data_IF_729104423651
#
_entry.id   IF_729104423651
#
_cell.length_a   1.000
_cell.length_b   1.000
_cell.length_c   1.000
_cell.angle_alpha   90.00
_cell.angle_beta   90.00
_cell.angle_gamma   90.00
#
_symmetry.space_group_name_H-M   'P 1'
#
loop_
_entity.id
_entity.type
_entity.pdbx_description
1 polymer ?
#
# COMPACT_ATOMS: atom_id res chain seq x y z
N UNK A 1 28.10 1.57 -11.56
CA UNK A 1 28.83 0.21 -11.02
C UNK A 1 27.78 -0.33 -10.55
N UNK A 2 27.01 -2.09 -10.95
CA UNK A 2 25.75 -2.73 -10.51
C UNK A 2 25.95 -3.04 -8.67
N UNK A 3 25.27 -2.75 -8.34
CA UNK A 3 25.33 -2.83 -6.62
C UNK A 3 25.27 -4.06 -6.52
N UNK A 4 26.00 -4.77 -5.58
CA UNK A 4 26.48 -6.22 -5.22
C UNK A 4 24.89 -6.60 -4.48
N UNK A 5 24.27 -7.73 -4.95
CA UNK A 5 22.84 -8.41 -4.72
C UNK A 5 23.25 -9.73 -4.13
N UNK A 6 23.11 -9.79 -2.49
CA UNK A 6 23.24 -10.71 -1.60
C UNK A 6 21.41 -11.66 -2.13
N UNK A 7 21.44 -12.97 -2.18
CA UNK A 7 19.82 -13.55 -2.26
C UNK A 7 20.12 -14.99 -1.02
N UNK A 8 19.53 -14.64 0.04
CA UNK A 8 19.61 -15.58 0.96
C UNK A 8 18.30 -16.58 0.31
N UNK A 9 18.52 -18.15 0.70
CA UNK A 9 18.19 -19.07 0.42
C UNK A 9 17.01 -19.41 1.40
N UNK A 10 17.62 -18.96 2.48
CA UNK A 10 16.79 -19.41 3.76
C UNK A 10 17.63 -18.36 5.17
N UNK A 11 16.13 -18.24 6.03
CA UNK A 11 16.03 -17.66 7.71
C UNK A 11 18.04 -17.86 7.92
N UNK A 12 18.51 -19.10 7.97
CA UNK A 12 19.39 -19.10 8.58
C UNK A 12 20.99 -18.38 7.57
N UNK A 13 20.80 -18.28 6.45
CA UNK A 13 21.75 -17.54 5.59
C UNK A 13 21.33 -15.96 5.94
N UNK A 14 20.14 -15.25 5.70
CA UNK A 14 20.09 -14.21 6.34
C UNK A 14 20.72 -13.64 7.45
N UNK A 15 20.49 -14.81 8.97
CA UNK A 15 21.16 -14.16 9.55
C UNK A 15 22.93 -14.15 9.51
N UNK A 16 23.12 -15.13 9.12
CA UNK A 16 24.70 -15.27 8.51
C UNK A 16 25.42 -14.20 8.06
N UNK A 17 24.59 -13.67 7.06
CA UNK A 17 24.99 -12.35 6.49
C UNK A 17 24.88 -10.92 6.85
N UNK A 18 23.59 -10.91 7.83
CA UNK A 18 23.74 -10.21 9.45
C UNK A 18 24.52 -9.93 10.15
N UNK A 19 25.45 -10.82 10.63
CA UNK A 19 26.11 -11.55 11.59
C UNK A 19 27.48 -11.16 11.16
N UNK A 20 27.79 -11.15 9.87
CA UNK A 20 29.15 -10.91 9.32
C UNK A 20 29.13 -9.54 8.40
N UNK A 21 28.37 -9.11 8.48
CA UNK A 21 28.33 -7.90 7.46
C UNK A 21 28.46 -6.23 8.47
N UNK A 22 28.80 -5.49 7.91
CA UNK A 22 29.74 -4.14 8.54
C UNK A 22 29.11 -2.97 7.85
N UNK A 23 28.96 -3.44 6.55
CA UNK A 23 28.59 -2.18 5.66
C UNK A 23 26.72 -1.67 5.19
N UNK A 24 26.27 -1.14 4.96
CA UNK A 24 25.11 -0.30 4.92
C UNK A 24 24.36 -1.51 4.10
N UNK A 25 23.48 -2.18 4.30
CA UNK A 25 22.53 -3.08 3.02
C UNK A 25 21.37 -2.09 3.23
N UNK A 26 20.71 -2.36 1.64
CA UNK A 26 19.40 -2.25 0.91
C UNK A 26 18.60 -3.35 0.80
N UNK A 27 17.60 -3.36 1.95
CA UNK A 27 16.54 -4.52 2.17
C UNK A 27 15.65 -4.08 0.68
N UNK A 28 15.85 -5.20 0.53
CA UNK A 28 14.87 -5.56 -1.09
C UNK A 28 14.04 -6.68 -1.05
N UNK A 29 12.51 -6.83 -1.29
CA UNK A 29 12.10 -7.65 -1.58
C UNK A 29 11.97 -8.08 -3.57
N UNK A 30 11.56 -7.58 -4.04
CA UNK A 30 11.19 -8.12 -5.39
C UNK A 30 11.99 -6.71 -6.07
N UNK A 31 11.85 -5.56 -5.71
CA UNK A 31 12.48 -4.22 -6.34
C UNK A 31 11.77 -3.57 -7.40
N UNK A 32 10.39 -3.82 -6.64
CA UNK A 32 9.24 -3.06 -7.39
C UNK A 32 9.16 -1.64 -6.94
N UNK A 33 9.32 -1.67 -5.65
CA UNK A 33 8.90 -0.20 -5.04
C UNK A 33 9.63 1.01 -4.39
N UNK A 34 11.47 0.34 -4.22
CA UNK A 34 12.14 1.51 -3.60
C UNK A 34 13.21 1.71 -5.17
N UNK A 35 13.68 3.43 -5.26
CA UNK A 35 14.36 3.51 -6.50
C UNK A 35 16.25 2.39 -6.20
N UNK A 36 16.39 1.84 -7.38
CA UNK A 36 17.94 1.53 -7.12
C UNK A 36 18.59 2.33 -6.29
N UNK A 37 19.75 1.78 -5.47
CA UNK A 37 20.54 1.93 -4.54
C UNK A 37 22.15 1.56 -4.83
N UNK A 38 23.07 2.64 -4.82
CA UNK A 38 24.29 2.29 -4.88
C UNK A 38 25.23 1.26 -3.74
N UNK A 39 24.35 0.88 -2.79
CA UNK A 39 24.89 0.32 -1.90
C UNK A 39 24.46 -1.19 -1.93
N UNK A 40 25.50 -2.14 -1.32
CA UNK A 40 24.62 -3.90 -1.00
C UNK A 40 23.18 -3.74 -1.10
N UNK A 41 23.04 -4.56 -1.69
CA UNK A 41 21.42 -5.35 -1.46
C UNK A 41 21.43 -6.97 -0.83
N UNK A 42 20.77 -6.59 -0.21
CA UNK A 42 20.30 -8.09 0.50
C UNK A 42 18.53 -8.23 -0.27
N UNK A 43 18.52 -9.19 -0.97
CA UNK A 43 17.18 -9.15 -1.67
C UNK A 43 17.07 -10.69 -1.08
N UNK A 44 15.22 -10.70 -0.64
CA UNK A 44 14.52 -12.13 -0.04
C UNK A 44 13.62 -12.48 -1.11
N UNK A 45 14.31 -12.46 -2.65
CA UNK A 45 13.43 -12.88 -3.78
C UNK A 45 13.83 -14.78 -3.46
N UNK A 46 14.64 -14.92 -3.13
CA UNK A 46 14.47 -16.29 -2.75
C UNK A 46 14.13 -17.10 -1.60
N UNK A 47 13.74 -16.28 -0.71
CA UNK A 47 12.76 -16.58 0.20
C UNK A 47 11.34 -17.61 -0.48
N UNK A 48 11.02 -17.79 -1.07
CA UNK A 48 9.74 -18.09 -1.84
C UNK A 48 8.98 -19.24 -1.55
N UNK A 49 7.85 -19.38 -2.11
CA UNK A 49 6.84 -20.38 -1.75
C UNK A 49 5.60 -20.20 -0.27
N UNK A 50 4.33 -20.53 -1.04
CA UNK A 50 3.42 -20.46 0.17
C UNK A 50 3.80 -21.91 0.95
N UNK A 51 4.29 -21.61 2.59
CA UNK A 51 4.31 -22.93 3.66
C UNK A 51 2.94 -23.15 3.61
N UNK A 52 1.77 -22.36 3.92
CA UNK A 52 0.62 -22.92 4.22
C UNK A 52 -0.60 -22.13 4.00
N UNK A 53 -1.74 -22.83 3.54
CA UNK A 53 -2.93 -21.89 3.15
C UNK A 53 -4.00 -22.67 3.39
N UNK A 54 -4.93 -22.14 4.47
CA UNK A 54 -6.29 -22.64 5.40
C UNK A 54 -7.51 -21.64 4.63
N UNK A 55 -7.52 -22.34 3.25
CA UNK A 55 -8.98 -21.34 2.45
C UNK A 55 -10.31 -21.32 3.83
N UNK A 56 -10.55 -22.14 4.60
CA UNK A 56 -11.46 -22.27 5.64
C UNK A 56 -11.54 -21.24 6.00
N UNK A 57 -10.17 -21.37 7.20
CA UNK A 57 -9.68 -20.13 7.77
C UNK A 57 -9.81 -19.13 7.47
N UNK A 58 -9.18 -18.49 6.02
CA UNK A 58 -9.20 -17.11 5.80
C UNK A 58 -7.86 -16.73 5.89
N UNK A 59 -6.40 -17.93 6.19
CA UNK A 59 -5.42 -17.62 6.19
C UNK A 59 -4.56 -18.33 5.63
N UNK A 60 -3.17 -17.70 5.30
CA UNK A 60 -2.30 -17.93 4.70
C UNK A 60 -0.78 -17.26 5.26
N UNK A 61 0.13 -18.82 4.90
CA UNK A 61 1.54 -18.18 5.15
C UNK A 61 2.68 -18.66 4.41
N UNK A 62 3.27 -17.00 4.01
CA UNK A 62 3.79 -17.56 2.95
C UNK A 62 5.31 -16.96 3.02
N UNK A 63 6.15 -17.55 2.71
CA UNK A 63 8.05 -16.89 2.45
C UNK A 63 7.84 -15.30 1.98
N UNK A 64 8.70 -14.31 2.52
CA UNK A 64 8.47 -12.79 2.55
C UNK A 64 8.84 -12.70 0.61
N UNK A 65 10.00 -13.30 0.24
CA UNK A 65 9.79 -13.14 -0.94
C UNK A 65 8.89 -13.89 -2.04
N UNK A 66 7.93 -14.53 -1.98
CA UNK A 66 6.86 -15.00 -2.98
C UNK A 66 5.99 -13.90 -3.72
N UNK A 67 6.17 -14.02 -4.84
CA UNK A 67 5.98 -12.92 -5.75
C UNK A 67 4.26 -13.10 -5.14
N UNK A 68 3.70 -11.66 -5.70
CA UNK A 68 2.22 -11.33 -5.42
C UNK A 68 1.50 -11.71 -6.49
N UNK A 69 2.16 -12.04 -7.67
CA UNK A 69 1.36 -12.90 -8.66
C UNK A 69 1.17 -14.40 -8.19
N UNK A 70 1.71 -15.45 -7.42
CA UNK A 70 1.68 -16.36 -6.69
C UNK A 70 0.93 -16.48 -6.08
N UNK A 71 0.51 -15.30 -4.86
CA UNK A 71 -0.43 -15.37 -3.90
C UNK A 71 -1.77 -15.00 -4.64
N UNK A 72 -1.73 -14.47 -5.71
CA UNK A 72 -3.24 -14.33 -5.94
C UNK A 72 -3.79 -15.14 -7.23
N UNK A 73 -2.95 -15.98 -7.66
CA UNK A 73 -3.15 -17.11 -8.36
C UNK A 73 -3.55 -18.34 -7.20
N UNK A 74 -3.28 -18.07 -6.33
CA UNK A 74 -3.26 -19.35 -5.39
C UNK A 74 -5.37 -19.04 -4.50
N UNK A 75 -5.19 -17.91 -4.42
CA UNK A 75 -6.16 -16.93 -3.78
C UNK A 75 -7.28 -17.67 -5.03
N UNK A 76 -7.46 -17.30 -6.05
CA UNK A 76 -8.44 -17.27 -7.38
C UNK A 76 -8.50 -18.67 -7.16
N UNK A 77 -8.26 -19.59 -6.83
CA UNK A 77 -8.59 -20.95 -7.05
C UNK A 77 -9.61 -21.42 -5.84
N UNK A 78 -9.80 -20.24 -4.97
CA UNK A 78 -10.02 -21.03 -3.86
C UNK A 78 -11.18 -19.78 -3.66
N UNK A 79 -11.51 -18.31 -4.72
CA UNK A 79 -12.68 -17.22 -4.81
C UNK A 79 -12.03 -16.71 -3.52
N UNK A 80 -10.77 -16.40 -3.17
CA UNK A 80 -10.27 -15.58 -2.41
C UNK A 80 -9.58 -14.14 -2.87
N UNK A 81 -9.06 -13.48 -1.99
CA UNK A 81 -8.35 -12.10 -2.24
C UNK A 81 -7.79 -11.67 -1.48
N UNK A 82 -6.83 -10.75 -1.53
CA UNK A 82 -6.14 -10.16 -0.82
C UNK A 82 -6.94 -8.70 -0.88
N UNK A 83 -7.88 -8.67 0.18
CA UNK A 83 -8.94 -7.37 0.10
C UNK A 83 -8.32 -5.90 0.64
N UNK A 84 -7.04 -5.82 0.90
CA UNK A 84 -6.49 -4.91 1.10
C UNK A 84 -5.64 -3.85 -0.52
N UNK A 85 -6.12 -4.52 -1.94
CA UNK A 85 -5.44 -4.84 -3.18
C UNK A 85 -4.30 -3.80 -3.07
N UNK A 86 -3.16 -4.08 -2.75
CA UNK A 86 -1.64 -3.80 -2.67
C UNK A 86 -1.72 -3.12 -4.47
N UNK A 87 -1.44 -2.02 -4.05
CA UNK A 87 -0.99 -1.57 -5.70
C UNK A 87 0.50 -2.14 -6.49
N UNK A 88 0.22 -1.89 -7.71
CA UNK A 88 1.49 -2.60 -8.46
C UNK A 88 2.40 -1.17 -9.14
N UNK A 89 3.22 -1.03 -7.76
CA UNK A 89 3.83 0.33 -8.65
C UNK A 89 5.25 -0.24 -10.27
N UNK A 90 5.59 -1.23 -10.11
CA UNK A 90 6.78 -0.86 -10.83
C UNK A 90 6.70 -0.80 -12.10
N UNK A 91 5.20 -0.21 -12.58
CA UNK A 91 5.20 0.22 -14.33
C UNK A 91 5.52 1.55 -13.76
N UNK A 92 4.70 1.91 -13.15
CA UNK A 92 4.77 3.49 -12.68
C UNK A 92 6.44 4.04 -12.41
N UNK A 93 6.98 3.01 -11.66
CA UNK A 93 8.19 3.68 -10.92
C UNK A 93 9.22 3.25 -12.16
N UNK A 94 9.05 2.56 -13.55
CA UNK A 94 10.03 2.05 -14.18
C UNK A 94 10.93 1.18 -13.67
N UNK A 95 10.70 0.29 -12.67
CA UNK A 95 11.58 -0.94 -12.04
C UNK A 95 11.02 -1.98 -12.42
N UNK A 96 12.62 -2.82 -12.47
CA UNK A 96 12.31 -4.10 -13.12
C UNK A 96 11.93 -5.10 -12.63
N UNK A 97 11.40 -5.10 -11.35
CA UNK A 97 11.03 -6.35 -9.82
C UNK A 97 9.80 -6.65 -10.18
N UNK A 98 9.26 -7.33 -9.63
CA UNK A 98 8.20 -8.07 -9.43
C UNK A 98 7.44 -7.69 -7.81
N UNK A 99 6.35 -7.28 -7.24
CA UNK A 99 5.96 -7.09 -5.86
C UNK A 99 5.95 -8.52 -5.25
N UNK A 100 6.73 -8.64 -3.93
CA UNK A 100 6.81 -9.97 -2.93
C UNK A 100 5.84 -9.50 -2.03
N UNK A 101 4.90 -10.46 -1.24
CA UNK A 101 4.48 -10.16 -0.12
C UNK A 101 4.33 -9.63 1.20
N UNK A 102 6.06 -10.06 1.24
CA UNK A 102 7.09 -9.32 2.29
C UNK A 102 7.22 -7.83 2.19
N UNK A 103 7.58 -7.31 0.55
CA UNK A 103 7.41 -6.00 0.28
C UNK A 103 5.86 -5.16 0.38
N UNK A 104 5.06 -5.98 0.50
CA UNK A 104 3.59 -5.31 0.53
C UNK A 104 4.15 -4.96 1.64
N UNK A 105 3.88 -5.86 2.79
CA UNK A 105 3.65 -5.74 4.13
C UNK A 105 4.64 -4.61 4.59
N UNK A 106 5.99 -4.91 4.40
CA UNK A 106 7.02 -3.90 4.55
C UNK A 106 6.48 -2.55 4.30
N UNK A 107 6.31 -1.88 3.57
CA UNK A 107 5.70 -0.75 2.83
C UNK A 107 3.98 -0.67 2.91
N UNK A 108 3.25 -1.15 3.64
CA UNK A 108 2.16 -1.20 3.74
C UNK A 108 1.11 -0.36 2.79
N UNK A 109 1.72 -1.29 1.55
CA UNK A 109 0.17 -1.15 0.57
C UNK A 109 -0.40 -0.99 0.26
N UNK A 110 -1.62 -0.36 0.21
CA UNK A 110 -2.92 -0.48 0.01
C UNK A 110 -4.01 0.34 -0.77
N UNK A 111 -4.75 -0.36 -1.05
CA UNK A 111 -5.20 -0.08 -2.58
C UNK A 111 -6.54 0.74 -1.93
N UNK A 112 -7.99 0.67 -3.28
CA UNK A 112 -9.16 1.56 -2.59
C UNK A 112 -9.82 1.14 -1.70
N UNK A 113 -10.34 0.18 -1.49
CA UNK A 113 -10.38 -0.31 -0.17
C UNK A 113 -10.06 -0.01 1.33
N UNK A 114 -9.41 0.05 1.22
CA UNK A 114 -8.61 0.75 2.70
C UNK A 114 -9.40 1.24 3.11
N UNK A 115 -10.25 1.96 2.81
CA UNK A 115 -11.72 2.57 3.79
C UNK A 115 -12.48 1.75 4.58
N UNK A 116 -12.79 0.81 3.48
CA UNK A 116 -13.82 -0.69 4.15
C UNK A 116 -13.39 -1.17 4.75
N UNK A 117 -12.04 -2.40 4.23
CA UNK A 117 -11.43 -3.37 4.66
C UNK A 117 -10.18 -3.24 5.68
N UNK A 118 -9.65 -2.06 6.04
CA UNK A 118 -8.20 -1.40 6.28
C UNK A 118 -7.44 -1.46 5.41
N UNK A 119 -6.34 -1.25 6.29
CA UNK A 119 -4.65 -1.53 5.02
C UNK A 119 -4.22 -2.75 5.33
N UNK A 120 -2.77 -2.93 4.39
CA UNK A 120 -2.12 -4.35 4.85
C UNK A 120 -1.73 -4.52 5.86
N UNK A 121 -1.32 -4.05 6.56
CA UNK A 121 -1.33 -3.61 8.01
C UNK A 121 -2.15 -4.40 8.78
N UNK A 122 -3.58 -4.11 8.63
CA UNK A 122 -4.82 -4.29 9.32
C UNK A 122 -4.97 -6.09 9.00
N UNK A 123 -4.19 -6.87 7.89
CA UNK A 123 -4.72 -7.73 7.31
C UNK A 123 -3.09 -9.00 7.88
N UNK A 124 -2.21 -8.33 8.39
CA UNK A 124 -1.32 -9.10 9.15
C UNK A 124 -1.29 -9.59 10.26
N UNK A 125 -1.28 -10.88 10.48
CA UNK A 125 -1.41 -11.72 11.69
C UNK A 125 -0.18 -12.10 12.27
N UNK A 126 0.80 -12.55 11.41
CA UNK A 126 2.17 -12.91 12.34
C UNK A 126 3.17 -12.27 11.44
N UNK A 127 4.45 -12.42 11.90
CA UNK A 127 5.91 -12.06 11.13
C UNK A 127 6.82 -12.69 11.84
N UNK A 128 7.77 -13.47 11.10
CA UNK A 128 9.08 -13.92 11.29
C UNK A 128 9.83 -12.83 10.74
N UNK A 129 11.23 -12.48 11.35
CA UNK A 129 11.77 -11.53 10.27
C UNK A 129 13.34 -11.45 11.70
N UNK A 130 14.58 -10.94 10.86
CA UNK A 130 15.95 -11.21 11.56
C UNK A 130 16.22 -10.18 11.28
N UNK A 131 16.54 -9.33 12.69
CA UNK A 131 16.96 -7.91 13.19
C UNK A 131 18.86 -7.75 12.77
N UNK A 132 19.40 -6.47 12.69
CA UNK A 132 20.59 -6.31 12.50
C UNK A 132 21.69 -7.06 13.50
N UNK A 133 21.17 -7.69 14.78
CA UNK A 133 21.88 -8.26 15.45
C UNK A 133 21.81 -10.10 15.16
N UNK A 134 21.63 -10.32 13.72
CA UNK A 134 21.63 -11.31 13.53
C UNK A 134 19.87 -12.58 14.57
N UNK A 135 19.38 -11.47 15.21
CA UNK A 135 18.40 -12.45 16.04
C UNK A 135 16.99 -12.82 15.16
N UNK A 136 16.74 -13.70 15.46
CA UNK A 136 15.56 -14.55 14.77
C UNK A 136 14.15 -14.36 15.64
N UNK A 137 13.66 -13.31 14.99
CA UNK A 137 12.28 -12.85 16.32
C UNK A 137 10.93 -13.31 15.02
N UNK A 138 10.14 -13.98 15.62
CA UNK A 138 8.54 -14.06 15.75
C UNK A 138 7.64 -13.80 16.42
N UNK A 139 6.60 -13.09 15.63
CA UNK A 139 5.52 -11.78 16.41
C UNK A 139 4.70 -12.69 15.71
N UNK A 140 3.78 -12.84 16.47
CA UNK A 140 2.32 -12.85 15.93
C UNK A 140 1.99 -14.58 15.92
N UNK A 141 0.97 -14.70 15.29
CA UNK A 141 0.70 -16.55 14.18
C UNK A 141 -0.31 -15.92 13.44
N UNK A 142 -1.56 -17.10 13.12
CA UNK A 142 -2.41 -17.27 12.68
C UNK A 142 -3.30 -17.05 12.80
N UNK A 143 -3.85 -16.53 14.33
CA UNK A 143 -5.06 -16.08 14.67
C UNK A 143 -5.32 -14.58 14.83
N UNK A 144 -6.29 -13.78 14.39
CA UNK A 144 -7.01 -12.90 14.51
C UNK A 144 -6.66 -12.24 15.89
N UNK A 145 -6.10 -12.54 16.77
CA UNK A 145 -6.32 -11.80 18.30
C UNK A 145 -4.49 -12.64 18.83
N UNK A 146 -4.07 -11.44 19.46
CA UNK A 146 -2.84 -11.31 20.21
C UNK A 146 -3.22 -10.48 21.15
N UNK A 147 -2.69 -11.33 22.27
CA UNK A 147 -3.01 -10.87 23.75
C UNK A 147 -1.56 -10.40 24.53
N UNK A 148 -0.57 -10.94 24.19
CA UNK A 148 0.30 -11.11 24.93
C UNK A 148 2.17 -10.11 24.07
N UNK A 149 2.32 -9.57 25.34
CA UNK A 149 3.98 -8.63 24.83
C UNK A 149 3.26 -7.36 23.54
N UNK A 150 4.74 -7.11 22.80
CA UNK A 150 3.89 -6.18 22.06
C UNK A 150 4.16 -6.38 20.69
N UNK A 151 2.95 -5.60 19.72
CA UNK A 151 2.55 -5.96 18.35
C UNK A 151 3.48 -5.66 17.60
N UNK A 152 4.86 -6.47 17.51
CA UNK A 152 5.80 -6.52 16.66
C UNK A 152 5.28 -6.43 14.68
N UNK A 153 4.18 -7.36 14.73
CA UNK A 153 3.63 -7.09 13.10
C UNK A 153 3.17 -6.29 12.75
N UNK A 154 2.05 -5.32 13.87
CA UNK A 154 1.88 -3.75 13.85
C UNK A 154 3.08 -2.46 13.05
N UNK A 155 4.43 -3.19 14.06
CA UNK A 155 5.59 -2.14 14.11
C UNK A 155 6.50 -2.55 12.14
N UNK A 156 6.14 -3.91 12.15
CA UNK A 156 7.00 -4.17 11.04
C UNK A 156 6.41 -3.93 9.92
N UNK A 157 4.93 -3.74 9.74
CA UNK A 157 4.01 -3.40 8.56
C UNK A 157 4.16 -1.78 8.30
N UNK A 158 5.21 -1.59 7.46
CA UNK A 158 5.34 0.15 7.34
C UNK A 158 6.32 0.83 7.60
N UNK A 159 7.68 -0.73 7.99
CA UNK A 159 9.13 -0.70 8.80
C UNK A 159 9.81 -0.47 7.30
N UNK A 160 9.41 -0.36 6.24
CA UNK A 160 10.36 -0.10 4.56
C UNK A 160 11.76 -1.17 4.63
N UNK A 161 11.50 -2.38 5.63
CA UNK A 161 12.69 -2.47 6.18
C UNK A 161 14.15 -2.13 6.75
N UNK A 162 13.85 -0.80 7.42
CA UNK A 162 14.71 -0.23 8.25
C UNK A 162 14.79 -1.04 9.76
N UNK A 163 14.17 -2.07 10.26
CA UNK A 163 14.08 -2.70 11.20
C UNK A 163 14.33 -4.03 11.68
N UNK A 164 14.39 -4.89 10.38
CA UNK A 164 14.51 -6.29 9.76
C UNK A 164 14.34 -6.61 8.65
N UNK A 165 14.84 -7.94 8.44
CA UNK A 165 14.84 -8.66 7.16
C UNK A 165 13.34 -9.24 7.49
N UNK A 166 12.17 -9.18 6.90
CA UNK A 166 11.40 -9.74 6.84
C UNK A 166 11.38 -11.33 5.97
N UNK A 167 11.04 -12.48 6.86
CA UNK A 167 11.68 -13.41 6.38
C UNK A 167 10.07 -14.35 5.99
N UNK A 168 9.06 -14.05 6.66
CA UNK A 168 8.25 -15.18 6.59
C UNK A 168 6.58 -14.06 7.04
N UNK A 169 5.27 -14.16 6.31
CA UNK A 169 4.61 -13.66 7.04
C UNK A 169 3.04 -14.56 6.76
N UNK A 170 2.49 -14.27 8.00
CA UNK A 170 1.20 -15.14 8.12
C UNK A 170 -0.18 -13.68 8.13
N UNK A 171 -0.97 -14.20 6.82
CA UNK A 171 -1.89 -12.62 7.03
C UNK A 171 -3.53 -13.30 6.33
N UNK A 172 -4.40 -12.88 6.62
CA UNK A 172 -5.89 -12.63 6.38
C UNK A 172 -6.20 -12.30 4.91
N UNK A 173 -6.99 -13.27 4.36
CA UNK A 173 -7.40 -12.96 3.17
C UNK A 173 -9.12 -12.65 3.40
N UNK A 174 -9.82 -12.42 2.29
CA UNK A 174 -11.23 -12.43 2.03
C UNK A 174 -11.55 -13.45 0.89
N UNK A 175 -13.07 -13.89 1.48
CA UNK A 175 -13.84 -14.37 -0.06
C UNK A 175 -13.84 -13.28 -1.34
N UNK A 176 -13.94 -13.60 -2.59
CA UNK A 176 -14.20 -12.41 -3.50
C UNK A 176 -15.59 -11.93 -3.44
N UNK A 177 -15.94 -10.90 -3.48
CA UNK A 177 -17.52 -10.76 -3.88
C UNK A 177 -18.25 -11.65 -5.06
N UNK A 178 -19.70 -11.63 -4.54
CA UNK A 178 -20.16 -12.35 -5.98
C UNK A 178 -20.38 -11.83 -7.16
N UNK A 179 -20.53 -10.30 -6.70
CA UNK A 179 -20.96 -9.51 -8.02
C UNK A 179 -20.56 -8.05 -7.23
N UNK A 180 -20.13 -6.81 -7.94
CA UNK A 180 -19.90 -5.34 -8.02
C UNK A 180 -20.59 -4.76 -9.05
N UNK A 181 -20.77 -3.33 -8.45
CA UNK A 181 -20.95 -2.20 -9.71
C UNK A 181 -20.22 -1.31 -9.18
N UNK A 182 -20.52 -0.20 -9.94
CA UNK A 182 -19.75 1.27 -9.90
C UNK A 182 -20.48 2.42 -10.48
N UNK A 183 -20.73 3.25 -9.64
CA UNK A 183 -21.65 4.30 -10.01
C UNK A 183 -20.72 5.40 -10.05
N UNK A 184 -20.54 6.03 -11.68
CA UNK A 184 -19.96 7.24 -12.29
C UNK A 184 -21.23 8.28 -11.89
N UNK A 185 -20.44 9.30 -11.40
CA UNK A 185 -21.20 10.63 -11.06
C UNK A 185 -20.20 11.34 -11.52
N UNK A 186 -21.13 12.44 -12.68
CA UNK A 186 -20.69 13.68 -13.12
C UNK A 186 -20.77 14.98 -12.20
N UNK A 187 -19.92 14.81 -11.72
CA UNK A 187 -19.76 16.21 -10.44
C UNK A 187 -18.83 17.09 -10.17
N UNK A 188 -18.80 18.48 -10.03
CA UNK A 188 -17.53 19.21 -9.93
C UNK A 188 -16.89 19.46 -8.20
N UNK A 189 -17.44 18.59 -7.39
CA UNK A 189 -17.33 18.24 -5.89
C UNK A 189 -16.60 17.10 -5.44
N UNK A 190 -15.78 16.86 -5.06
CA UNK A 190 -15.29 16.10 -4.75
C UNK A 190 -15.64 15.27 -3.32
N UNK A 191 -16.50 16.27 -2.68
CA UNK A 191 -17.21 15.81 -1.31
C UNK A 191 -18.59 14.46 -1.72
N UNK A 192 -18.56 14.56 -2.84
CA UNK A 192 -19.33 13.56 -2.90
C UNK A 192 -19.24 11.90 -2.83
N UNK A 193 -17.47 11.80 -2.83
CA UNK A 193 -16.92 10.98 -1.95
C UNK A 193 -17.18 10.38 -0.40
N UNK A 194 -16.94 11.56 0.16
CA UNK A 194 -17.45 11.55 1.52
C UNK A 194 -18.83 11.01 2.17
N UNK A 195 -19.93 11.85 1.06
CA UNK A 195 -21.46 11.70 1.24
C UNK A 195 -21.85 10.29 0.83
N UNK A 196 -21.30 9.73 0.09
CA UNK A 196 -21.30 8.39 -0.51
C UNK A 196 -20.52 7.50 0.39
N UNK A 197 -20.10 7.81 1.63
CA UNK A 197 -19.29 6.96 2.41
C UNK A 197 -19.95 7.00 3.47
N UNK A 198 -20.70 8.37 3.87
CA UNK A 198 -21.59 8.32 4.89
C UNK A 198 -23.09 8.07 4.84
N UNK A 199 -23.55 7.24 3.54
CA UNK A 199 -24.66 6.26 3.46
C UNK A 199 -24.56 5.07 4.31
N UNK A 200 -25.52 4.16 4.67
CA UNK A 200 -25.43 3.25 5.03
C UNK A 200 -25.62 1.78 4.36
N UNK A 201 -24.82 1.85 3.19
CA UNK A 201 -24.93 1.40 1.86
C UNK A 201 -23.43 0.66 1.72
N UNK A 202 -22.35 0.59 2.71
CA UNK A 202 -20.83 -0.08 2.79
C UNK A 202 -20.93 -0.03 1.19
N UNK A 203 -20.13 1.32 0.80
CA UNK A 203 -19.17 1.43 -0.12
C UNK A 203 -17.53 1.29 0.08
N UNK A 204 -17.49 0.41 -1.01
CA UNK A 204 -16.22 -0.44 -1.05
C UNK A 204 -14.69 0.38 -1.56
N UNK A 205 -15.11 1.31 -1.96
CA UNK A 205 -14.23 1.85 -2.58
C UNK A 205 -14.76 3.76 -3.42
N UNK A 206 -13.99 4.55 -3.63
CA UNK A 206 -13.70 5.46 -3.79
C UNK A 206 -13.04 6.43 -4.86
N UNK A 207 -13.01 6.95 -5.74
CA UNK A 207 -12.05 7.39 -6.81
C UNK A 207 -12.83 8.67 -6.88
N UNK A 208 -12.18 10.25 -7.75
CA UNK A 208 -12.45 11.16 -8.16
C UNK A 208 -10.95 11.77 -8.96
N UNK A 209 -11.56 11.90 -10.37
CA UNK A 209 -10.61 12.48 -11.55
C UNK A 209 -10.70 13.82 -11.44
N UNK A 210 -10.38 14.44 -10.67
CA UNK A 210 -10.58 15.87 -10.76
C UNK A 210 -10.68 16.60 -12.09
N UNK A 211 -9.90 15.84 -12.95
CA UNK A 211 -9.72 17.22 -14.74
C UNK A 211 -11.26 16.71 -14.80
N UNK A 212 -11.41 15.17 -15.27
CA UNK A 212 -12.48 15.02 -15.83
C UNK A 212 -14.10 15.25 -15.07
N UNK A 213 -13.54 15.55 -13.76
CA UNK A 213 -14.84 15.42 -12.84
C UNK A 213 -16.03 15.09 -12.41
N UNK A 214 -15.34 13.74 -12.30
CA UNK A 214 -15.82 12.11 -12.33
C UNK A 214 -16.04 11.29 -11.08
N UNK A 215 -16.62 11.11 -10.30
CA UNK A 215 -16.66 10.41 -9.27
C UNK A 215 -16.83 8.87 -9.87
N UNK A 216 -16.34 7.93 -9.08
CA UNK A 216 -16.80 6.23 -8.81
C UNK A 216 -16.56 5.90 -7.62
N UNK A 217 -18.08 4.99 -7.26
CA UNK A 217 -17.90 4.61 -5.76
C UNK A 217 -18.68 3.02 -5.76
N UNK A 218 -17.86 2.65 -5.80
CA UNK A 218 -17.82 0.82 -5.55
C UNK A 218 -18.56 0.07 -4.59
N UNK A 219 -19.82 -0.59 -5.21
CA UNK A 219 -20.50 -1.65 -4.45
C UNK A 219 -20.12 -3.11 -4.45
N UNK A 220 -19.97 -3.76 -3.56
CA UNK A 220 -19.64 -4.78 -3.36
C UNK A 220 -20.53 -6.23 -2.66
N UNK A 221 -21.15 -7.39 -3.43
CA UNK A 221 -21.72 -8.21 -2.15
C UNK A 221 -22.05 -9.22 -3.26
N UNK A 222 -23.38 -9.59 -2.43
CA UNK A 222 -24.30 -10.27 -2.71
C UNK A 222 -25.21 -9.88 -4.18
N UNK A 223 -25.44 -10.53 -4.83
CA UNK A 223 -26.19 -9.89 -6.29
C UNK A 223 -27.89 -8.81 -5.54
N UNK A 224 -28.02 -9.23 -5.30
CA UNK A 224 -29.65 -8.79 -4.47
C UNK A 224 -29.24 -7.73 -3.75
N UNK A 225 -28.30 -7.77 -2.69
CA UNK A 225 -27.42 -6.60 -2.07
C UNK A 225 -26.99 -5.57 -2.73
N UNK A 226 -26.02 -6.10 -3.63
CA UNK A 226 -25.59 -5.03 -4.76
C UNK A 226 -26.71 -4.19 -5.63
N UNK A 227 -27.82 -4.52 -6.30
CA UNK A 227 -28.58 -4.02 -6.62
C UNK A 227 -29.83 -3.14 -6.26
N UNK A 228 -29.75 -3.63 -4.64
CA UNK A 228 -30.48 -2.82 -3.94
C UNK A 228 -30.16 -1.68 -3.13
N UNK A 229 -28.73 -1.56 -2.98
CA UNK A 229 -28.02 -0.73 -2.35
C UNK A 229 -27.74 0.65 -4.09
N UNK A 230 -27.34 0.10 -4.82
CA UNK A 230 -27.07 0.83 -6.15
C UNK A 230 -28.44 1.21 -6.42
N UNK A 231 -29.44 0.73 -6.34
CA UNK A 231 -30.76 1.84 -6.39
C UNK A 231 -30.89 2.83 -5.53
N UNK A 232 -30.90 2.77 -3.87
CA UNK A 232 -31.04 3.57 -3.09
C UNK A 232 -29.70 4.93 -3.35
N UNK A 233 -28.31 4.40 -4.06
CA UNK A 233 -27.48 5.34 -4.31
C UNK A 233 -27.80 6.67 -4.95
N UNK A 234 -28.78 5.12 -6.35
CA UNK A 234 -29.11 6.29 -7.32
C UNK A 234 -30.18 7.34 -6.68
N UNK A 235 -30.80 7.40 -5.54
CA UNK A 235 -31.88 8.02 -5.38
C UNK A 235 -30.99 9.20 -4.37
N UNK A 236 -30.17 8.76 -3.77
CA UNK A 236 -29.19 10.02 -2.94
C UNK A 236 -28.39 11.00 -3.82
N UNK A 237 -28.19 10.32 -4.93
CA UNK A 237 -27.46 11.08 -6.15
C UNK A 237 -28.02 11.48 -7.61
N UNK A 238 -29.56 11.78 -7.15
CA UNK A 238 -30.67 12.41 -7.92
C UNK A 238 -30.88 13.47 -8.66
N UNK A 239 -30.11 14.05 -8.13
CA UNK A 239 -29.63 15.44 -8.69
C UNK A 239 -28.31 15.90 -9.41
N UNK A 240 -27.77 14.23 -9.82
CA UNK A 240 -26.36 14.30 -10.82
C UNK A 240 -26.75 13.09 -11.72
N UNK A 241 -25.88 13.35 -13.23
CA UNK A 241 -25.83 13.16 -13.87
C UNK A 241 -25.07 11.00 -13.79
N UNK A 242 -25.70 10.24 -13.56
CA UNK A 242 -25.53 8.88 -12.71
C UNK A 242 -25.29 7.86 -13.52
N UNK A 243 -23.86 7.55 -14.15
CA UNK A 243 -24.23 5.86 -15.00
C UNK A 243 -23.89 5.07 -14.58
N UNK A 244 -23.59 3.39 -14.52
CA UNK A 244 -23.37 1.93 -13.94
C UNK A 244 -22.12 1.57 -14.63
N UNK A 245 -21.55 0.94 -14.09
CA UNK A 245 -20.71 0.03 -14.89
C UNK A 245 -21.05 -1.27 -14.19
N UNK A 246 -21.00 -2.50 -14.99
CA UNK A 246 -21.89 -2.99 -14.53
C UNK A 246 -20.78 -4.28 -14.43
N UNK A 247 -20.81 -5.19 -13.67
CA UNK A 247 -19.82 -6.15 -13.10
C UNK A 247 -18.12 -6.27 -13.73
N UNK A 248 -18.17 -6.28 -14.98
CA UNK A 248 -17.25 -6.85 -15.88
C UNK A 248 -16.76 -5.14 -16.01
N UNK A 249 -17.43 -4.48 -16.44
CA UNK A 249 -16.38 -2.51 -16.62
C UNK A 249 -15.83 -2.09 -15.18
N UNK A 250 -16.83 -2.71 -13.94
CA UNK A 250 -16.74 -2.23 -12.93
C UNK A 250 -15.47 -3.00 -12.48
N UNK A 251 -15.06 -3.99 -12.94
CA UNK A 251 -14.28 -5.01 -12.62
C UNK A 251 -12.60 -4.51 -12.82
N UNK A 252 -12.80 -4.16 -14.61
CA UNK A 252 -11.94 -3.38 -15.32
C UNK A 252 -11.21 -2.22 -15.05
N UNK A 253 -12.26 -1.45 -14.08
CA UNK A 253 -12.00 0.09 -13.63
C UNK A 253 -11.21 -0.15 -12.37
N UNK A 254 -11.69 -0.42 -11.39
CA UNK A 254 -10.53 -1.09 -10.19
C UNK A 254 -9.78 -1.93 -10.34
N UNK A 255 -9.26 -2.69 -11.33
CA UNK A 255 -8.09 -3.35 -11.82
C UNK A 255 -7.24 -2.44 -12.62
N UNK A 256 -7.38 -1.43 -13.46
CA UNK A 256 -6.94 -0.77 -13.42
C UNK A 256 -6.37 1.16 -12.06
N UNK A 257 -7.04 1.14 -11.40
CA UNK A 257 -6.87 1.89 -10.31
C UNK A 257 -5.64 0.89 -9.73
N UNK A 258 -5.67 -0.18 -9.17
CA UNK A 258 -5.11 -1.07 -8.78
C UNK A 258 -3.36 -1.20 -9.21
N UNK A 259 -3.54 -1.32 -11.18
CA UNK A 259 -2.25 -1.20 -12.13
C UNK A 259 -1.69 0.24 -11.93
N UNK A 260 -2.24 1.33 -10.90
CA UNK A 260 -2.46 2.93 -11.18
C UNK A 260 -2.22 3.23 -12.38
N UNK A 261 -2.90 2.41 -13.50
CA UNK A 261 -2.90 2.87 -15.31
C UNK A 261 -3.26 4.89 -15.22
N UNK A 262 -3.79 5.28 -14.46
CA UNK A 262 -4.26 6.36 -14.46
C UNK A 262 -3.26 7.70 -14.24
N UNK A 263 -2.04 7.14 -13.83
CA UNK A 263 -0.95 7.81 -13.68
C UNK A 263 0.19 8.08 -14.91
N UNK A 264 -0.26 7.03 -15.71
CA UNK A 264 1.08 6.73 -17.02
C UNK A 264 1.41 8.56 -17.55
N UNK A 265 -0.01 8.83 -17.69
CA UNK A 265 0.53 9.95 -18.22
C UNK A 265 1.17 11.52 -17.50
N UNK A 266 1.76 11.54 -16.47
CA UNK A 266 2.15 12.46 -15.92
C UNK A 266 3.23 12.90 -16.58
N UNK A 267 3.44 13.88 -16.89
CA UNK A 267 4.80 14.65 -16.81
C UNK A 267 5.00 15.28 -15.85
N UNK A 268 6.16 15.37 -15.90
CA UNK A 268 6.80 15.91 -14.32
C UNK A 268 7.12 15.39 -13.09
N UNK A 269 6.94 15.78 -11.73
CA UNK A 269 7.34 15.32 -10.52
C UNK A 269 5.78 14.37 -10.11
N UNK A 270 5.82 13.52 -9.78
CA UNK A 270 4.78 12.72 -9.12
C UNK A 270 4.63 12.67 -7.82
N UNK A 271 3.94 12.99 -7.18
CA UNK A 271 3.82 12.88 -5.91
C UNK A 271 1.96 12.18 -5.32
N UNK A 272 2.19 11.34 -3.79
CA UNK A 272 1.92 10.91 -3.20
C UNK A 272 1.30 11.61 -1.84
N UNK A 273 -0.02 11.90 -1.86
CA UNK A 273 0.03 12.54 -0.32
C UNK A 273 -1.18 11.90 0.44
N UNK A 274 -1.10 11.78 1.77
CA UNK A 274 -2.07 11.19 2.25
C UNK A 274 -2.43 12.06 3.28
N UNK A 275 -3.63 12.61 3.36
CA UNK A 275 -4.21 13.43 4.58
C UNK A 275 -5.69 13.31 4.90
N UNK A 276 -6.40 14.06 6.04
CA UNK A 276 -7.41 13.30 6.27
C UNK A 276 -8.88 13.73 5.24
N UNK A 277 -9.63 12.96 5.01
CA UNK A 277 -10.67 12.63 3.68
C UNK A 277 -10.91 14.43 2.96
N UNK A 278 -11.44 14.92 3.93
CA UNK A 278 -11.94 16.49 4.45
C UNK A 278 -10.68 17.22 3.64
N UNK A 279 -9.27 16.77 3.89
CA UNK A 279 -8.25 18.24 3.10
C UNK A 279 -8.14 17.65 1.82
N UNK A 280 -8.13 16.89 1.28
CA UNK A 280 -7.70 16.40 0.07
C UNK A 280 -8.27 17.67 -0.96
N UNK A 281 -9.29 18.11 -1.16
CA UNK A 281 -9.86 18.59 -1.96
C UNK A 281 -9.20 20.21 -1.62
N UNK A 282 -8.84 20.60 -0.19
CA UNK A 282 -8.23 21.99 -0.04
C UNK A 282 -6.70 21.40 -0.29
N UNK A 283 -5.89 20.56 -0.55
CA UNK A 283 -4.44 20.63 -1.00
C UNK A 283 -4.77 20.45 -2.79
N UNK A 284 -5.88 20.27 -2.82
CA UNK A 284 -5.88 20.29 -4.93
C UNK A 284 -5.80 21.68 -4.55
N UNK A 285 -6.66 22.84 -4.30
CA UNK A 285 -7.10 23.96 -4.67
C UNK A 285 -5.97 24.86 -4.45
N UNK A 286 -5.00 24.53 -3.04
CA UNK A 286 -3.65 24.87 -2.46
C UNK A 286 -2.20 25.30 -3.57
N UNK A 287 -2.53 23.92 -4.18
CA UNK A 287 -1.32 23.21 -5.13
C UNK A 287 -1.67 23.47 -6.29
N UNK A 288 -2.75 23.91 -6.48
CA UNK A 288 -3.05 23.75 -8.52
C UNK A 288 -2.39 22.94 -9.32
N UNK A 289 -2.39 21.31 -8.90
CA UNK A 289 -1.44 20.88 -9.84
C UNK A 289 -2.41 20.51 -11.26
N UNK A 290 -1.49 20.29 -12.18
CA UNK A 290 -1.99 19.84 -13.65
C UNK A 290 -2.92 18.77 -13.78
N UNK A 291 -2.72 17.57 -12.99
CA UNK A 291 -3.09 16.51 -13.09
C UNK A 291 -3.22 15.73 -11.59
N UNK A 292 -4.63 15.53 -11.08
CA UNK A 292 -4.86 15.33 -9.60
C UNK A 292 -5.96 14.01 -9.70
N UNK A 293 -5.61 13.40 -8.54
CA UNK A 293 -6.66 12.47 -8.43
C UNK A 293 -6.81 12.61 -6.68
N UNK A 294 -8.55 11.54 -6.32
CA UNK A 294 -8.59 11.19 -5.14
C UNK A 294 -8.65 10.35 -4.62
N UNK A 295 -8.64 9.75 -3.94
CA UNK A 295 -8.55 8.56 -3.40
C UNK A 295 -9.06 8.30 -2.16
N UNK A 296 -9.37 6.93 -1.35
CA UNK A 296 -9.63 7.27 0.36
C UNK A 296 -10.77 7.93 0.57
N UNK A 297 -11.69 8.16 -0.36
CA UNK A 297 -12.89 9.32 0.10
C UNK A 297 -12.02 10.78 0.45
N UNK A 298 -11.14 10.92 -0.39
CA UNK A 298 -10.28 12.09 -0.87
C UNK A 298 -8.90 12.29 0.46
N UNK A 299 -8.73 10.80 1.19
CA UNK A 299 -7.57 11.24 2.18
C UNK A 299 -6.47 10.74 1.66
N UNK A 300 -6.58 10.01 0.15
CA UNK A 300 -5.40 10.08 -0.69
C UNK A 300 -5.62 10.64 -1.57
N UNK A 301 -4.38 11.88 -1.90
CA UNK A 301 -4.36 12.90 -3.55
C UNK A 301 -2.74 12.34 -3.78
N UNK A 302 -3.53 11.56 -5.41
CA UNK A 302 -2.38 11.72 -6.54
C UNK A 302 -1.69 12.87 -7.20
N UNK A 303 -1.38 13.49 -7.08
CA UNK A 303 -0.32 14.86 -7.93
C UNK A 303 0.50 14.77 -9.00
N UNK A 304 0.51 15.11 -10.05
CA UNK A 304 1.15 15.25 -11.63
C UNK A 304 1.54 16.75 -11.00
N UNK A 305 2.70 17.64 -10.78
CA UNK A 305 3.31 19.13 -10.61
C UNK A 305 4.35 18.93 -11.94
N UNK A 306 5.01 20.55 -11.58
CA UNK A 306 5.87 20.74 -12.68
C UNK A 306 7.26 20.39 -12.07
N UNK A 307 8.06 19.98 -12.59
CA UNK A 307 9.46 19.41 -12.31
C UNK A 307 10.26 20.58 -11.08
N UNK A 308 10.24 19.68 -10.11
CA UNK A 308 11.16 20.65 -9.08
C UNK A 308 10.23 21.41 -8.30
N UNK A 309 8.87 21.62 -8.24
CA UNK A 309 7.69 21.92 -7.85
C UNK A 309 7.85 20.96 -6.32
N UNK A 310 7.90 21.77 -4.91
CA UNK A 310 8.02 21.12 -3.71
C UNK A 310 6.72 21.36 -3.21
N UNK A 311 6.02 19.80 -3.40
CA UNK A 311 4.54 19.90 -2.61
C UNK A 311 4.75 20.13 -1.02
N UNK A 312 5.62 19.79 -0.79
CA UNK A 312 5.82 19.87 0.96
C UNK A 312 5.60 21.16 1.76
N UNK A 313 6.43 22.04 1.14
CA UNK A 313 6.79 23.58 1.42
C UNK A 313 5.15 24.15 1.07
N UNK A 314 4.58 23.84 0.31
CA UNK A 314 3.17 24.54 -0.17
C UNK A 314 1.93 23.98 0.76
N UNK A 315 1.86 22.74 1.24
CA UNK A 315 0.99 21.91 2.40
C UNK A 315 1.30 22.18 3.47
N UNK A 316 2.34 22.98 3.51
CA UNK A 316 2.82 23.46 5.36
C UNK A 316 1.57 23.67 6.51
N UNK A 317 0.54 24.19 6.15
CA UNK A 317 -0.32 24.26 6.47
C UNK A 317 -1.41 23.48 6.65
N UNK A 318 -1.12 22.36 6.05
CA UNK A 318 -2.39 21.26 5.78
C UNK A 318 -1.56 19.85 6.34
N UNK A 319 -2.04 19.46 7.48
CA UNK A 319 -1.25 17.90 8.11
C UNK A 319 -1.58 16.80 7.06
N UNK A 320 -0.05 16.18 7.07
CA UNK A 320 -0.52 14.75 6.22
C UNK A 320 0.80 14.77 5.54
N UNK A 321 1.08 13.63 4.86
CA UNK A 321 2.33 13.23 4.28
C UNK A 321 2.29 12.94 2.42
N UNK A 322 3.69 13.77 2.43
CA UNK A 322 3.66 13.85 1.22
C UNK A 322 4.96 12.99 0.69
N UNK A 323 4.70 11.46 -0.42
CA UNK A 323 6.13 10.94 -0.93
C UNK A 323 6.08 11.67 -2.01
N UNK A 324 6.94 11.99 -2.26
CA UNK A 324 7.60 12.02 -3.59
C UNK A 324 8.05 10.58 -4.67
N UNK A 325 7.38 9.72 -5.57
CA UNK A 325 7.49 8.88 -6.34
C UNK A 325 8.49 9.28 -7.41
N UNK A 326 8.30 10.01 -8.14
CA UNK A 326 8.91 10.40 -9.19
C UNK A 326 9.43 11.87 -9.30
N UNK A 327 10.70 12.11 -9.04
CA UNK A 327 11.21 13.78 -9.22
C UNK A 327 12.40 13.58 -8.39
N UNK A 328 13.38 14.87 -8.31
CA UNK A 328 14.50 15.25 -7.30
C UNK A 328 14.19 15.64 -5.65
N UNK A 329 13.20 14.86 -5.49
CA UNK A 329 13.13 15.20 -3.93
C UNK A 329 13.40 13.68 -3.11
N UNK A 330 14.09 14.17 -1.88
CA UNK A 330 13.80 12.68 -0.93
C UNK A 330 12.41 12.19 -1.21
N UNK A 331 12.48 10.77 -1.50
CA UNK A 331 11.32 10.26 -1.35
C UNK A 331 10.15 10.42 -0.11
N UNK A 332 10.52 10.30 0.75
CA UNK A 332 9.91 9.94 2.42
C UNK A 332 9.40 11.51 3.30
N UNK A 333 8.38 12.06 3.71
CA UNK A 333 8.35 13.13 4.37
C UNK A 333 9.18 13.22 4.95
N UNK A 334 9.40 14.38 5.33
CA UNK A 334 10.43 14.66 6.64
C UNK A 334 9.56 14.39 7.63
N UNK A 335 10.14 13.63 9.34
CA UNK A 335 9.52 13.32 10.22
C UNK A 335 9.74 14.31 11.59
N UNK A 336 9.25 14.93 12.25
CA UNK A 336 9.15 15.94 13.05
C UNK A 336 10.21 15.63 14.28
N UNK A 337 11.10 16.29 14.86
CA UNK A 337 12.16 16.07 16.01
C UNK A 337 11.56 15.08 16.86
N UNK A 338 9.95 15.14 17.49
CA UNK A 338 9.79 14.07 18.00
C UNK A 338 10.16 12.52 17.09
N UNK A 339 8.81 12.24 16.63
CA UNK A 339 9.12 11.45 15.81
C UNK A 339 10.63 10.86 15.09
N UNK A 340 11.37 11.29 14.94
CA UNK A 340 12.83 11.39 14.66
C UNK A 340 13.39 10.49 15.88
N UNK A 341 13.64 11.04 16.87
CA UNK A 341 13.85 10.77 18.17
C UNK A 341 13.58 9.45 18.74
N UNK A 342 11.75 9.39 18.35
CA UNK A 342 11.18 8.19 18.78
C UNK A 342 11.64 7.07 17.84
N UNK A 343 11.83 7.38 16.83
CA UNK A 343 11.69 5.98 15.66
C UNK A 343 13.75 5.72 15.30
N UNK A 344 14.38 6.58 15.96
CA UNK A 344 16.06 6.29 16.16
C UNK A 344 15.85 5.36 17.20
N UNK A 345 15.01 5.34 18.16
CA UNK A 345 15.20 4.96 19.65
C UNK A 345 14.61 3.63 19.10
N UNK A 346 13.69 3.40 18.77
CA UNK A 346 13.48 1.61 18.01
C UNK A 346 14.18 1.05 17.11
N UNK A 347 14.76 2.00 15.66
CA UNK A 347 15.69 1.50 15.25
C UNK A 347 17.01 1.25 15.96
N UNK A 348 17.65 2.01 16.85
CA UNK A 348 18.53 1.28 17.55
C UNK A 348 18.65 -0.10 17.95
N UNK A 349 17.59 -0.61 19.18
CA UNK A 349 17.04 -1.67 19.42
C UNK A 349 17.14 -2.74 18.29
N UNK A 350 16.68 -2.69 17.32
CA UNK A 350 16.39 -3.52 15.40
C UNK A 350 18.07 -3.53 14.95
N UNK A 351 18.41 -2.27 15.10
CA UNK A 351 19.65 -2.65 14.41
C UNK A 351 20.81 -1.32 15.05
N UNK A 352 21.35 -2.11 15.76
CA UNK A 352 22.52 -1.48 16.50
C UNK A 352 23.43 -1.40 15.68
N UNK A 353 23.85 -2.09 14.67
CA UNK A 353 24.50 -1.62 13.70
C UNK A 353 24.17 -0.67 13.05
N UNK A 354 23.63 -0.28 12.88
CA UNK A 354 23.04 1.02 11.32
C UNK A 354 23.13 -0.01 10.29
N UNK A 355 23.02 -0.88 9.94
CA UNK A 355 22.84 -1.98 8.49
C UNK A 355 21.96 -1.09 7.42
N UNK A 356 20.33 -1.56 8.06
CA UNK A 356 19.26 -1.45 7.62
C UNK A 356 18.76 -0.02 6.99
N UNK A 357 18.94 0.38 5.47
CA UNK A 357 18.16 1.26 4.77
C UNK A 357 17.89 2.64 5.54
N UNK A 358 19.13 3.21 5.64
CA UNK A 358 19.54 4.07 6.78
C UNK A 358 18.77 5.32 5.95
N UNK A 359 19.03 5.43 4.72
CA UNK A 359 18.09 6.63 3.95
C UNK A 359 16.83 6.72 4.09
N UNK A 360 16.29 5.75 4.49
CA UNK A 360 14.31 5.70 4.32
C UNK A 360 14.62 6.67 5.83
N UNK A 361 13.23 7.32 6.39
CA UNK A 361 12.09 7.61 7.07
C UNK A 361 12.90 8.45 8.18
N UNK A 362 14.00 9.11 7.54
CA UNK A 362 14.83 10.22 8.34
C UNK A 362 14.34 11.79 8.48
#
# INVERSE_FOLDING_TARGET
MNAVTLAPGSESDVREILLSETEQLHIAGGQSRLVATEKKIISTSQLNGIIEYEPGALTMVAKAGTPLSVIKDALQKENQQLAFEPPEMKHLLRLPGNSTIGGVFSTNASGSRRIQVGAARDHLLGVRFVDGSGRVLKNGGRVMKNVTGYDLVKLMAGSWGTLGVITEVSFKVLPIAETQATLRINSCQASILTQAINTPYDVSGTFYDVGLKLAYIRIEGFDKSVKYRVEQLLREFSDFEVDILEMEESKKFWQNMSDLKFLKEIKGDLWRVSVKPTDGSKIIKILDPKISFLDWCGGLVWLGVDQGFDVREKMKKVAGHAMCLLGNFDQFHPSSTLEKRLSNSIRNKFDPKMLFNQEILN
#
